data_IF_702023708728
#
_entry.id   IF_702023708728
#
_cell.length_a   1.000
_cell.length_b   1.000
_cell.length_c   1.000
_cell.angle_alpha   90.00
_cell.angle_beta   90.00
_cell.angle_gamma   90.00
#
_symmetry.space_group_name_H-M   'P 1'
#
loop_
_entity.id
_entity.type
_entity.pdbx_description
1 polymer ?
#
# COMPACT_ATOMS: atom_id res chain seq x y z
N UNK A 1 -7.40 -13.97 10.17
CA UNK A 1 -6.22 -12.82 10.15
C UNK A 1 -5.53 -13.76 9.19
N UNK A 2 -5.75 -13.14 7.83
CA UNK A 2 -5.01 -13.65 6.63
C UNK A 2 -3.93 -13.01 5.72
N UNK A 3 -2.80 -13.89 5.54
CA UNK A 3 -1.71 -13.33 5.07
C UNK A 3 -1.33 -13.19 4.33
N UNK A 4 -0.82 -12.30 3.46
CA UNK A 4 -0.69 -11.73 2.13
C UNK A 4 1.13 -11.28 1.82
N UNK A 5 1.14 -12.31 0.38
CA UNK A 5 2.71 -11.52 -0.11
C UNK A 5 2.53 -10.40 -0.59
N UNK A 6 3.71 -9.41 -0.27
CA UNK A 6 4.12 -8.21 -0.78
C UNK A 6 4.88 -8.67 -1.66
N UNK A 7 4.71 -8.24 -2.99
CA UNK A 7 5.40 -8.60 -4.37
C UNK A 7 6.35 -7.05 -4.95
N UNK A 8 7.18 -7.23 -5.09
CA UNK A 8 7.96 -6.01 -6.67
C UNK A 8 8.16 -7.05 -7.65
N UNK A 9 7.20 -6.38 -8.57
CA UNK A 9 7.38 -7.43 -9.65
C UNK A 9 7.14 -8.75 -9.54
N UNK A 10 8.15 -9.84 -10.32
CA UNK A 10 7.40 -11.08 -9.87
C UNK A 10 8.27 -11.94 -8.13
N UNK A 11 8.63 -10.79 -8.11
CA UNK A 11 9.36 -11.30 -6.08
C UNK A 11 8.98 -11.20 -5.12
N UNK A 12 8.76 -12.02 -3.73
CA UNK A 12 8.22 -11.44 -2.82
C UNK A 12 9.12 -10.92 -2.04
N UNK A 13 8.81 -9.80 -1.82
CA UNK A 13 9.53 -8.86 -0.45
C UNK A 13 9.58 -9.32 1.02
N UNK A 14 8.34 -9.34 0.57
CA UNK A 14 7.87 -9.65 2.54
C UNK A 14 6.47 -10.22 2.50
N UNK A 15 5.88 -10.25 4.14
CA UNK A 15 4.21 -11.11 4.11
C UNK A 15 3.84 -9.45 5.03
N UNK A 16 2.53 -9.66 4.51
CA UNK A 16 1.90 -8.63 5.72
C UNK A 16 0.50 -9.13 5.78
N UNK A 17 0.24 -8.47 7.20
CA UNK A 17 -1.75 -8.62 7.28
C UNK A 17 -2.43 -7.18 7.06
N UNK A 18 -3.46 -6.91 6.88
CA UNK A 18 -4.18 -6.00 6.55
C UNK A 18 -5.44 -6.47 7.06
N UNK A 19 -6.12 -5.46 7.64
CA UNK A 19 -7.74 -5.37 7.71
C UNK A 19 -8.50 -5.12 6.37
N UNK A 20 -9.04 -6.22 6.37
CA UNK A 20 -10.21 -5.89 4.54
C UNK A 20 -11.06 -4.89 4.84
N UNK A 21 -11.05 -4.38 6.09
CA UNK A 21 -12.68 -3.46 6.26
C UNK A 21 -11.88 -2.11 5.67
N UNK A 22 -11.06 -2.21 6.28
CA UNK A 22 -10.15 0.18 6.61
C UNK A 22 -8.76 -0.37 5.67
N UNK A 23 -8.57 -1.30 4.64
CA UNK A 23 -6.91 -1.34 4.08
C UNK A 23 -5.86 -1.37 4.23
N UNK A 24 -5.96 -1.38 6.21
CA UNK A 24 -5.08 -0.48 6.48
C UNK A 24 -3.64 -1.94 7.07
N UNK A 25 -2.37 -1.81 6.78
CA UNK A 25 -1.58 -2.26 7.51
C UNK A 25 -1.47 -2.74 8.80
N UNK A 26 -1.69 -4.33 9.10
CA UNK A 26 -1.42 -4.10 11.15
C UNK A 26 0.03 -4.93 11.32
N UNK A 27 0.69 -5.96 10.16
CA UNK A 27 2.01 -6.19 10.35
C UNK A 27 2.75 -6.09 9.26
N UNK A 28 4.21 -6.15 9.04
CA UNK A 28 5.04 -6.53 7.80
C UNK A 28 5.98 -7.21 8.49
N UNK A 29 6.63 -8.29 7.83
CA UNK A 29 8.12 -9.20 7.71
C UNK A 29 8.33 -8.61 6.38
N UNK A 30 9.90 -8.54 6.39
CA UNK A 30 10.75 -8.26 5.44
C UNK A 30 10.81 -9.84 5.14
N UNK A 31 11.46 -9.57 3.76
CA UNK A 31 12.11 -11.25 3.67
C UNK A 31 13.66 -10.66 3.07
N UNK A 32 14.40 -9.69 3.80
CA UNK A 32 15.61 -9.52 3.66
C UNK A 32 16.48 -9.61 2.12
N UNK A 33 15.53 -9.73 0.91
CA UNK A 33 15.92 -9.67 -0.38
C UNK A 33 16.24 -8.16 -0.31
N UNK A 34 16.41 -7.41 -0.25
CA UNK A 34 16.35 -5.82 -0.52
C UNK A 34 15.27 -5.38 -1.53
N UNK A 35 14.42 -6.41 -1.92
CA UNK A 35 13.45 -5.65 -3.13
C UNK A 35 12.20 -5.06 -1.83
N UNK A 36 12.76 -4.46 -0.67
CA UNK A 36 11.40 -3.92 -0.37
C UNK A 36 11.27 -2.52 -0.04
N UNK A 37 10.18 -1.95 -0.27
CA UNK A 37 10.14 -0.69 -0.37
C UNK A 37 11.36 0.20 0.35
N UNK A 38 12.08 1.19 0.07
CA UNK A 38 13.49 1.74 0.80
C UNK A 38 14.28 1.01 0.45
N UNK A 39 15.01 0.62 -0.13
CA UNK A 39 16.22 -0.54 -0.28
C UNK A 39 16.06 -1.23 0.51
N UNK A 40 15.51 -2.20 1.60
CA UNK A 40 15.45 -3.14 2.41
C UNK A 40 15.98 -2.63 4.21
N UNK A 41 15.23 -1.59 4.00
CA UNK A 41 15.10 -1.39 5.90
C UNK A 41 14.43 -1.06 6.14
N UNK A 42 13.44 -2.04 6.45
CA UNK A 42 11.54 -1.27 6.38
C UNK A 42 11.27 -2.29 7.54
N UNK A 43 11.61 -1.40 8.84
CA UNK A 43 10.20 -2.09 10.09
C UNK A 43 8.96 -1.64 9.34
N UNK A 44 8.14 -2.26 10.11
CA UNK A 44 6.94 -2.18 10.55
C UNK A 44 6.17 -1.30 10.30
N UNK A 45 6.64 0.18 11.34
CA UNK A 45 5.95 1.47 10.82
C UNK A 45 6.31 2.21 9.80
N UNK A 46 7.06 2.49 9.24
CA UNK A 46 7.52 2.45 7.87
C UNK A 46 6.60 2.34 6.66
N UNK A 47 6.53 0.48 6.90
CA UNK A 47 5.61 0.05 6.30
C UNK A 47 4.09 0.45 6.46
N UNK A 48 3.32 0.78 7.88
CA UNK A 48 2.39 1.47 7.82
C UNK A 48 2.41 2.51 6.90
N UNK A 49 3.26 3.99 7.14
CA UNK A 49 3.18 4.78 6.77
C UNK A 49 3.20 4.77 4.47
N UNK A 50 4.22 3.90 4.61
CA UNK A 50 4.21 3.70 3.26
C UNK A 50 3.12 3.46 2.28
N UNK A 51 2.40 2.38 2.85
CA UNK A 51 1.19 1.84 2.36
C UNK A 51 0.12 2.73 2.38
N UNK A 52 -0.05 3.18 3.42
CA UNK A 52 -1.36 4.35 3.30
C UNK A 52 -1.12 5.75 2.84
N UNK A 53 -0.13 5.82 2.44
CA UNK A 53 0.81 7.01 1.33
C UNK A 53 0.59 6.34 -0.28
N UNK A 54 0.08 5.29 -0.71
CA UNK A 54 0.34 4.89 -2.15
C UNK A 54 -1.48 3.49 -2.00
N UNK A 55 -1.67 2.88 -1.13
CA UNK A 55 -2.80 1.83 -0.95
C UNK A 55 -3.96 2.57 -1.71
N UNK A 56 -4.60 2.41 -2.62
CA UNK A 56 -5.95 2.79 -3.35
C UNK A 56 -6.78 2.47 -1.96
N UNK A 57 -8.05 3.43 -2.12
CA UNK A 57 -8.94 2.86 -1.00
C UNK A 57 -9.70 1.50 -1.23
N UNK A 58 -10.26 0.90 -0.38
CA UNK A 58 -10.94 -0.59 -0.44
C UNK A 58 -12.48 -0.55 -1.19
N UNK A 59 -12.83 0.96 -0.51
CA UNK A 59 -14.55 0.97 -1.10
C UNK A 59 -14.71 2.32 -1.97
N UNK A 60 -15.88 2.09 -2.91
CA UNK A 60 -16.02 3.20 -3.76
C UNK A 60 -16.38 4.55 -2.65
N UNK A 61 -16.84 4.66 -1.86
CA UNK A 61 -16.51 5.69 -0.81
C UNK A 61 -15.92 6.37 -0.58
N UNK A 62 -15.16 5.23 -0.37
CA UNK A 62 -13.25 6.06 0.36
C UNK A 62 -12.77 6.62 -1.14
N UNK A 63 -12.90 5.71 -2.42
CA UNK A 63 -12.38 6.24 -3.42
C UNK A 63 -13.02 8.03 -3.78
N UNK A 64 -14.27 8.04 -4.19
CA UNK A 64 -14.93 9.22 -3.90
C UNK A 64 -14.67 10.40 -3.09
N UNK A 65 -14.13 9.97 -1.76
CA UNK A 65 -13.60 10.88 -0.70
C UNK A 65 -12.25 10.99 -1.17
N UNK A 66 -11.09 10.05 -1.60
CA UNK A 66 -9.85 10.44 -1.84
C UNK A 66 -9.79 11.13 -3.61
N UNK A 67 -10.49 11.02 -4.22
CA UNK A 67 -10.52 11.85 -5.46
C UNK A 67 -10.77 13.41 -5.01
N UNK A 68 -12.40 13.79 -4.33
CA UNK A 68 -12.38 15.09 -3.92
C UNK A 68 -11.25 15.09 -3.13
N UNK A 69 -10.53 15.13 -2.51
CA UNK A 69 -9.61 15.94 -1.22
C UNK A 69 -8.09 15.61 -2.36
N UNK A 70 -7.98 14.96 -3.69
CA UNK A 70 -6.89 14.96 -4.24
C UNK A 70 -6.95 16.15 -5.14
N UNK A 71 -8.08 16.31 -5.33
CA UNK A 71 -8.64 17.21 -6.51
C UNK A 71 -9.01 16.29 -8.06
N UNK A 72 -8.85 15.13 -7.97
CA UNK A 72 -8.93 14.30 -9.25
C UNK A 72 -9.86 13.83 -9.75
N UNK A 73 -10.32 14.11 -10.96
CA UNK A 73 -11.59 13.74 -11.44
C UNK A 73 -12.22 12.29 -11.54
N UNK A 74 -10.86 11.52 -11.75
CA UNK A 74 -10.88 10.04 -11.84
C UNK A 74 -10.10 9.21 -11.11
N UNK A 75 -10.57 7.99 -10.87
CA UNK A 75 -9.04 6.94 -10.55
C UNK A 75 -8.06 6.98 -11.48
N UNK A 76 -8.16 6.79 -12.18
CA UNK A 76 -6.51 6.86 -13.57
C UNK A 76 -6.19 8.25 -13.34
N UNK A 77 -6.59 9.77 -12.92
CA UNK A 77 -6.09 10.33 -13.15
C UNK A 77 -5.09 10.81 -11.44
N UNK A 78 -5.59 10.26 -10.46
CA UNK A 78 -5.19 10.31 -8.82
C UNK A 78 -4.08 9.05 -9.39
N UNK A 79 -4.13 7.73 -9.92
CA UNK A 79 -3.31 6.74 -10.12
C UNK A 79 -2.23 6.98 -10.50
N UNK A 80 -2.25 8.14 -11.68
CA UNK A 80 -1.17 8.89 -12.72
C UNK A 80 -0.36 10.14 -11.45
N UNK A 81 -1.24 10.31 -10.76
CA UNK A 81 -0.06 11.44 -9.86
C UNK A 81 0.47 10.96 -8.74
N UNK A 82 0.03 9.29 -8.05
CA UNK A 82 1.10 8.79 -7.42
C UNK A 82 1.44 7.44 -7.98
N UNK A 83 1.48 7.27 -9.12
CA UNK A 83 2.51 6.42 -9.64
C UNK A 83 3.96 7.49 -10.33
N UNK A 84 5.65 6.77 -9.55
CA UNK A 84 6.49 7.43 -9.96
C UNK A 84 6.95 7.80 -11.15
#
# INVERSE_FOLDING_TARGET
MMYYFLMHKDKICGTLTFDEMSGRVDSYKDNGEGFSPFLGNFDSVKMKKWWEMRSVPASRTMIQKVLRDSGCLNTESYLAKISP
#
